data_IF_136303338579
#
_entry.id   IF_136303338579
#
_cell.length_a   1.000
_cell.length_b   1.000
_cell.length_c   1.000
_cell.angle_alpha   90.00
_cell.angle_beta   90.00
_cell.angle_gamma   90.00
#
_symmetry.space_group_name_H-M   'P 1'
#
loop_
_entity.id
_entity.type
_entity.pdbx_description
1 polymer ?
#
# COMPACT_ATOMS: atom_id res chain seq x y z
N UNK A 1 37.33 4.05 9.20
CA UNK A 1 36.83 5.05 7.72
C UNK A 1 35.70 4.20 7.85
N UNK A 2 34.42 4.59 7.45
CA UNK A 2 33.34 4.45 7.24
C UNK A 2 33.11 4.21 5.66
N UNK A 3 32.99 3.42 4.99
CA UNK A 3 32.98 3.40 3.50
C UNK A 3 31.41 3.73 3.14
N UNK A 4 31.52 4.62 2.13
CA UNK A 4 30.75 5.41 1.30
C UNK A 4 29.71 3.99 0.87
N UNK A 5 28.57 4.13 1.19
CA UNK A 5 27.88 3.20 0.22
C UNK A 5 27.90 3.39 -1.36
N UNK A 6 28.62 3.15 -2.02
CA UNK A 6 28.76 2.59 -3.15
C UNK A 6 27.89 3.08 -4.73
N UNK A 7 26.60 3.31 -3.93
CA UNK A 7 25.20 3.46 -4.67
C UNK A 7 24.66 4.69 -3.84
N UNK A 8 24.55 5.90 -4.76
CA UNK A 8 23.96 6.96 -4.30
C UNK A 8 22.34 7.41 -4.03
N UNK A 9 21.52 6.06 -4.38
CA UNK A 9 20.16 5.95 -4.53
C UNK A 9 19.99 5.41 -2.92
N UNK A 10 20.81 4.59 -2.44
CA UNK A 10 21.10 4.38 -1.55
C UNK A 10 21.39 5.29 -0.30
N UNK A 11 22.28 6.02 -0.46
CA UNK A 11 22.64 7.11 0.43
C UNK A 11 21.06 8.07 0.50
N UNK A 12 20.97 8.59 -0.49
CA UNK A 12 19.34 9.36 -0.65
C UNK A 12 18.38 8.37 0.52
N UNK A 13 18.17 7.43 -0.19
CA UNK A 13 16.99 6.45 0.57
C UNK A 13 17.67 6.27 2.56
N UNK A 14 18.91 6.03 2.42
CA UNK A 14 19.34 6.53 4.18
C UNK A 14 19.14 7.43 4.65
N UNK A 15 19.55 8.71 4.43
CA UNK A 15 19.20 10.31 4.60
C UNK A 15 18.14 10.28 4.84
N UNK A 16 17.09 9.97 4.17
CA UNK A 16 15.35 10.43 3.80
C UNK A 16 15.14 9.62 5.50
N UNK A 17 15.19 8.15 5.43
CA UNK A 17 14.71 7.00 6.40
C UNK A 17 15.51 7.72 7.89
N UNK A 18 16.70 7.92 7.76
CA UNK A 18 17.18 7.96 9.32
C UNK A 18 16.28 9.78 9.69
N UNK A 19 16.17 10.81 8.97
CA UNK A 19 15.26 11.48 8.78
C UNK A 19 14.15 11.67 9.41
N UNK A 20 13.47 11.00 8.80
CA UNK A 20 11.82 10.47 9.11
C UNK A 20 12.00 9.69 10.14
N UNK A 21 13.14 8.78 11.06
CA UNK A 21 12.64 8.43 12.28
C UNK A 21 12.84 9.36 13.20
N UNK A 22 13.63 10.28 13.00
CA UNK A 22 13.70 11.40 14.25
C UNK A 22 12.28 12.39 13.97
N UNK A 23 11.89 12.72 12.86
CA UNK A 23 10.41 12.95 12.88
C UNK A 23 9.15 12.20 13.49
N UNK A 24 9.25 11.04 13.32
CA UNK A 24 8.05 10.26 14.24
C UNK A 24 8.68 10.40 15.55
N UNK A 25 9.85 10.03 15.92
CA UNK A 25 10.24 10.23 17.37
C UNK A 25 9.79 11.61 17.99
N UNK A 26 10.02 12.59 17.13
CA UNK A 26 9.81 13.86 17.94
C UNK A 26 8.44 14.01 18.11
N UNK A 27 7.64 13.06 17.40
CA UNK A 27 5.82 13.35 16.94
C UNK A 27 5.47 12.35 18.29
N UNK A 28 6.03 11.26 18.65
CA UNK A 28 5.89 10.54 19.49
C UNK A 28 6.23 11.31 20.68
N UNK A 29 7.08 12.23 21.10
CA UNK A 29 7.43 13.34 22.02
C UNK A 29 6.18 14.58 22.36
N UNK A 30 5.07 14.22 21.46
CA UNK A 30 3.90 15.49 20.89
C UNK A 30 4.34 17.12 20.43
N UNK A 31 5.20 16.67 19.48
CA UNK A 31 5.79 17.55 18.74
C UNK A 31 4.52 17.71 17.25
N UNK A 32 4.59 18.63 17.12
CA UNK A 32 3.11 19.35 16.62
C UNK A 32 4.21 20.03 15.26
N UNK A 33 3.17 19.44 13.82
CA UNK A 33 4.14 20.25 12.82
C UNK A 33 4.33 19.07 11.48
N UNK A 34 4.43 19.49 10.78
CA UNK A 34 4.91 18.92 9.40
C UNK A 34 6.38 18.32 8.97
N UNK A 35 7.11 19.46 8.78
CA UNK A 35 8.56 18.86 8.91
C UNK A 35 9.38 19.13 10.16
N UNK A 36 10.75 18.61 10.18
CA UNK A 36 11.60 18.39 11.10
C UNK A 36 12.00 19.93 11.87
N UNK A 37 11.47 20.99 11.28
CA UNK A 37 11.92 22.52 11.66
C UNK A 37 10.52 22.94 12.50
N UNK A 38 9.42 22.49 12.30
CA UNK A 38 8.52 23.06 12.40
C UNK A 38 8.28 21.60 13.70
N UNK A 39 8.17 20.58 13.58
CA UNK A 39 8.41 19.93 14.69
C UNK A 39 9.22 20.20 15.98
N UNK A 40 10.29 20.91 15.42
CA UNK A 40 11.88 21.10 16.72
C UNK A 40 11.41 22.39 17.51
N UNK A 41 10.31 23.04 16.40
CA UNK A 41 9.83 24.91 16.74
C UNK A 41 8.78 24.71 17.76
N UNK A 42 8.39 23.64 17.82
CA UNK A 42 6.81 23.34 18.81
C UNK A 42 6.91 22.59 20.22
N UNK A 43 8.36 21.62 19.79
CA UNK A 43 8.88 21.18 21.32
C UNK A 43 9.74 22.95 22.03
N UNK A 44 9.94 23.83 21.03
CA UNK A 44 10.59 25.28 21.99
C UNK A 44 11.48 24.78 22.52
N UNK A 45 11.44 25.08 23.93
CA UNK A 45 12.95 25.32 25.23
C UNK A 45 12.55 23.87 26.05
N UNK A 46 11.94 22.67 25.21
CA UNK A 46 12.01 21.40 26.21
C UNK A 46 13.06 20.63 25.64
N UNK A 47 14.05 21.24 24.05
CA UNK A 47 14.81 20.47 23.71
C UNK A 47 16.27 21.35 24.03
N UNK A 48 17.33 20.95 24.17
CA UNK A 48 18.54 21.59 24.78
C UNK A 48 18.96 22.01 23.15
N UNK A 49 19.64 23.56 23.34
CA UNK A 49 19.69 24.25 22.18
C UNK A 49 21.23 23.52 21.46
N UNK A 50 22.01 22.57 21.99
CA UNK A 50 22.71 22.04 21.25
C UNK A 50 21.70 20.28 20.36
N UNK A 51 20.51 20.08 20.88
CA UNK A 51 19.94 19.34 19.75
C UNK A 51 19.42 19.84 18.61
N UNK A 52 18.42 21.21 19.30
CA UNK A 52 18.23 22.27 18.12
C UNK A 52 19.02 22.34 17.23
N UNK A 53 20.54 22.67 17.51
CA UNK A 53 21.41 23.01 16.24
C UNK A 53 21.46 21.60 15.57
N UNK A 54 21.38 20.24 15.98
CA UNK A 54 21.69 19.18 15.42
C UNK A 54 20.65 18.87 14.89
N UNK A 55 19.23 18.92 14.76
CA UNK A 55 17.90 18.71 14.26
C UNK A 55 18.32 19.58 13.23
N UNK A 56 18.70 21.22 13.25
CA UNK A 56 18.76 22.43 12.02
C UNK A 56 19.66 21.39 10.76
N UNK A 57 20.79 20.64 11.79
CA UNK A 57 21.37 20.19 10.79
C UNK A 57 21.21 18.99 9.85
N UNK A 58 20.58 18.52 10.71
CA UNK A 58 19.86 16.97 9.83
C UNK A 58 18.89 17.66 8.87
N UNK A 59 18.33 18.51 9.01
CA UNK A 59 17.40 19.46 8.43
C UNK A 59 17.63 19.59 7.20
N UNK A 60 19.16 20.50 7.40
CA UNK A 60 19.71 20.98 6.31
C UNK A 60 20.40 19.91 5.35
N UNK A 61 20.72 18.83 5.44
CA UNK A 61 21.54 17.83 4.93
C UNK A 61 20.16 16.96 3.89
N UNK A 62 19.23 16.75 5.13
CA UNK A 62 17.82 16.11 3.81
C UNK A 62 17.04 17.26 3.25
N UNK A 63 17.31 18.20 3.14
CA UNK A 63 16.65 19.34 2.23
C UNK A 63 17.44 20.04 1.34
N UNK A 64 19.20 19.51 1.45
CA UNK A 64 19.87 19.22 0.26
C UNK A 64 19.91 18.41 -0.59
N UNK A 65 19.33 16.74 0.08
CA UNK A 65 19.24 15.62 -0.67
C UNK A 65 17.77 15.86 -1.10
N UNK A 66 17.02 16.64 -0.77
CA UNK A 66 15.40 17.03 -1.14
C UNK A 66 15.04 17.58 -2.91
N UNK A 67 16.21 18.67 -2.39
CA UNK A 67 15.48 19.96 -3.20
C UNK A 67 16.96 19.78 -4.99
N UNK A 68 18.37 19.35 -4.27
CA UNK A 68 19.21 19.29 -5.57
C UNK A 68 19.81 18.17 -6.07
N UNK A 69 19.34 17.61 -7.44
CA UNK A 69 19.08 16.54 -7.72
C UNK A 69 20.88 16.10 -7.95
N UNK A 70 21.65 16.68 -8.04
CA UNK A 70 23.24 16.88 -8.11
C UNK A 70 23.55 16.66 -6.50
N UNK A 71 22.51 16.90 -5.68
CA UNK A 71 23.55 16.46 -3.99
C UNK A 71 24.38 15.41 -3.93
N UNK A 72 25.68 15.84 -3.60
CA UNK A 72 26.73 15.03 -2.96
C UNK A 72 26.99 14.66 -1.62
N UNK A 73 27.31 14.18 -0.65
CA UNK A 73 27.88 13.86 0.81
C UNK A 73 29.13 13.52 0.53
N UNK A 74 30.34 13.63 1.24
CA UNK A 74 31.34 12.89 1.79
C UNK A 74 31.28 11.85 2.48
N UNK A 75 32.12 10.76 2.82
CA UNK A 75 32.03 10.32 3.92
C UNK A 75 32.16 10.48 5.12
N UNK A 76 33.36 11.47 5.54
CA UNK A 76 33.11 12.48 6.75
C UNK A 76 31.79 13.18 7.19
N UNK A 77 31.10 13.71 6.27
CA UNK A 77 29.72 14.89 6.23
C UNK A 77 28.57 13.46 6.57
N UNK A 78 28.35 12.47 5.83
CA UNK A 78 27.78 11.50 5.93
C UNK A 78 27.75 10.49 7.23
N UNK A 79 29.32 10.35 7.83
CA UNK A 79 29.43 10.23 9.12
C UNK A 79 28.94 11.47 10.33
N UNK A 80 29.15 12.20 10.21
CA UNK A 80 28.85 12.94 10.83
C UNK A 80 27.23 13.74 11.01
N UNK A 81 26.57 12.99 10.03
CA UNK A 81 25.36 13.04 10.26
C UNK A 81 25.04 12.02 10.71
N UNK A 82 25.20 10.74 10.75
CA UNK A 82 24.84 9.58 11.12
C UNK A 82 24.86 9.37 13.01
N UNK A 83 25.84 10.41 13.28
CA UNK A 83 26.27 10.52 14.58
C UNK A 83 25.43 11.66 15.30
N UNK A 84 25.17 13.01 14.72
CA UNK A 84 24.14 14.12 15.03
C UNK A 84 22.73 13.21 15.15
N UNK A 85 22.10 12.44 14.63
CA UNK A 85 21.10 11.37 14.22
C UNK A 85 20.99 10.43 15.48
N UNK A 86 22.27 10.09 16.11
CA UNK A 86 22.19 9.04 17.01
C UNK A 86 22.27 9.76 18.11
N UNK A 87 22.78 10.95 18.29
CA UNK A 87 22.72 11.91 19.48
C UNK A 87 21.15 12.30 19.77
N UNK A 88 20.87 12.51 18.49
CA UNK A 88 19.29 13.54 18.77
C UNK A 88 18.27 12.27 19.40
N UNK A 89 18.78 11.18 18.99
CA UNK A 89 17.71 9.85 19.27
C UNK A 89 17.64 9.43 21.08
N UNK A 90 19.37 9.59 21.36
CA UNK A 90 19.45 9.18 22.54
C UNK A 90 19.24 10.16 23.56
N UNK A 91 19.24 11.69 23.67
CA UNK A 91 18.30 12.82 23.87
C UNK A 91 16.76 12.44 24.60
N UNK A 92 16.37 12.56 22.52
CA UNK A 92 15.07 12.09 23.03
C UNK A 92 14.57 11.00 23.99
N UNK A 93 15.47 10.02 24.12
CA UNK A 93 15.07 9.08 24.65
C UNK A 93 15.54 9.30 26.02
N UNK A 94 16.01 9.66 26.79
CA UNK A 94 16.58 10.51 27.57
C UNK A 94 15.42 11.05 28.33
N UNK A 95 14.76 12.05 27.85
CA UNK A 95 13.74 13.05 28.33
C UNK A 95 12.13 13.23 27.93
N UNK A 96 12.11 11.89 27.10
CA UNK A 96 10.80 11.02 26.52
C UNK A 96 11.08 9.64 26.83
N UNK A 97 10.85 8.93 27.97
CA UNK A 97 11.40 7.55 27.98
C UNK A 97 9.99 6.66 27.79
N UNK A 98 10.13 6.36 26.26
CA UNK A 98 9.07 5.41 25.64
C UNK A 98 8.03 4.65 26.84
N UNK A 99 7.33 4.76 27.69
CA UNK A 99 6.36 4.11 28.69
C UNK A 99 5.60 3.18 27.27
N UNK A 100 5.85 1.82 27.60
CA UNK A 100 4.92 0.93 27.13
C UNK A 100 3.06 0.84 26.56
N UNK A 101 2.77 1.68 27.60
CA UNK A 101 1.03 1.83 27.78
C UNK A 101 0.85 2.76 27.58
N UNK A 102 0.77 3.89 26.05
CA UNK A 102 -0.62 4.28 25.33
C UNK A 102 -0.12 4.20 23.63
N UNK A 103 -1.02 3.92 23.40
CA UNK A 103 -1.85 3.87 21.88
C UNK A 103 -2.73 5.44 22.17
N UNK A 104 -2.36 6.14 21.43
CA UNK A 104 -3.02 7.42 21.32
C UNK A 104 -3.98 7.78 19.79
N UNK A 105 -4.90 8.38 19.42
CA UNK A 105 -5.49 7.47 18.16
C UNK A 105 -5.03 8.71 17.22
N UNK A 106 -5.06 8.45 15.86
CA UNK A 106 -5.09 9.28 14.83
C UNK A 106 -5.66 10.84 14.65
N UNK A 107 -4.89 11.97 14.66
CA UNK A 107 -5.37 13.08 14.02
C UNK A 107 -3.72 13.88 13.39
N UNK A 108 -3.57 13.78 12.38
CA UNK A 108 -3.45 14.62 11.17
C UNK A 108 -2.73 15.75 11.26
N UNK A 109 -1.86 16.05 10.55
CA UNK A 109 -1.67 17.46 9.68
C UNK A 109 -0.40 17.05 8.54
N UNK A 110 -0.96 17.23 7.58
CA UNK A 110 -0.97 16.73 6.02
C UNK A 110 0.54 17.84 5.95
N UNK A 111 1.19 17.10 4.85
CA UNK A 111 1.72 17.66 3.87
C UNK A 111 1.35 17.72 2.44
N UNK A 112 1.44 18.40 1.44
CA UNK A 112 0.97 18.59 -0.09
C UNK A 112 1.60 17.06 -0.51
N UNK A 113 0.95 16.68 -1.82
CA UNK A 113 1.82 15.64 -2.20
C UNK A 113 3.18 15.77 -3.38
N UNK A 114 4.41 15.89 -2.88
CA UNK A 114 5.29 15.48 -3.85
C UNK A 114 4.81 13.77 -4.67
N UNK A 115 4.55 14.43 -5.78
CA UNK A 115 4.42 13.22 -6.98
C UNK A 115 5.50 12.74 -7.35
N UNK A 116 5.97 11.51 -5.87
CA UNK A 116 7.04 10.79 -5.93
C UNK A 116 5.83 9.79 -6.96
N UNK A 117 6.23 9.52 -8.14
CA UNK A 117 6.03 8.20 -9.11
C UNK A 117 6.54 6.84 -8.22
N UNK A 118 5.44 6.41 -7.77
CA UNK A 118 5.77 5.33 -6.81
C UNK A 118 6.09 3.81 -7.77
N UNK A 119 7.10 3.59 -7.94
CA UNK A 119 8.03 2.55 -8.41
C UNK A 119 8.02 1.70 -7.24
N UNK A 120 7.18 1.00 -7.28
CA UNK A 120 6.89 -0.42 -6.60
C UNK A 120 5.66 -0.42 -5.58
N UNK A 121 4.86 -1.03 -5.44
CA UNK A 121 3.50 -1.52 -4.76
C UNK A 121 4.11 -2.81 -3.48
N UNK A 122 4.98 -2.71 -3.32
CA UNK A 122 5.65 -3.74 -2.68
C UNK A 122 6.48 -3.33 -1.53
N UNK A 123 5.83 -2.57 -0.41
CA UNK A 123 5.14 -2.23 0.81
C UNK A 123 4.40 -3.34 1.83
N UNK A 124 4.84 -4.13 2.85
CA UNK A 124 4.35 -4.71 3.78
C UNK A 124 3.24 -5.99 3.49
N UNK A 125 3.41 -7.06 3.21
CA UNK A 125 2.47 -7.74 3.51
C UNK A 125 3.44 -8.56 4.31
N UNK A 126 2.54 -8.88 5.39
CA UNK A 126 2.18 -9.68 6.60
C UNK A 126 3.32 -11.19 5.96
N UNK A 127 3.92 -11.36 7.14
CA UNK A 127 4.43 -12.75 6.10
C UNK A 127 3.86 -13.64 6.70
N UNK A 128 3.41 -14.23 5.41
CA UNK A 128 2.63 -15.76 5.31
C UNK A 128 2.87 -16.46 6.43
N UNK A 129 1.70 -16.88 7.44
CA UNK A 129 2.08 -17.47 8.37
C UNK A 129 2.70 -19.24 8.05
N UNK A 130 3.07 -19.69 8.77
CA UNK A 130 3.68 -21.06 8.25
C UNK A 130 2.86 -22.31 7.63
N UNK A 131 1.95 -21.73 8.26
CA UNK A 131 0.61 -23.36 7.22
C UNK A 131 0.34 -22.66 6.11
N UNK A 132 0.09 -21.24 5.52
CA UNK A 132 0.31 -21.29 4.31
C UNK A 132 1.30 -21.45 3.46
N UNK A 133 2.58 -21.24 3.82
CA UNK A 133 3.66 -21.79 3.42
C UNK A 133 3.96 -23.36 3.06
N UNK A 134 3.25 -24.00 3.81
CA UNK A 134 3.08 -25.18 4.15
C UNK A 134 2.02 -25.91 3.23
N UNK A 135 0.86 -24.97 2.63
CA UNK A 135 -0.63 -25.00 2.00
C UNK A 135 0.13 -25.17 0.48
N UNK A 136 0.76 -23.88 0.14
CA UNK A 136 1.64 -23.68 -1.51
C UNK A 136 2.58 -25.36 -1.53
N UNK A 137 3.01 -25.78 -0.71
CA UNK A 137 3.77 -27.11 -0.77
C UNK A 137 2.85 -28.88 -0.81
N UNK A 138 1.58 -28.51 -0.69
CA UNK A 138 0.79 -29.41 -1.23
C UNK A 138 0.30 -29.57 -2.24
N UNK A 139 -0.72 -30.56 -3.12
CA UNK A 139 -0.87 -30.73 -4.51
C UNK A 139 -2.32 -29.79 -4.05
N UNK A 140 -2.99 -30.32 -3.24
CA UNK A 140 -4.63 -30.10 -3.18
C UNK A 140 -4.47 -28.49 -2.47
N UNK A 141 -3.83 -28.04 -1.59
CA UNK A 141 -3.52 -27.12 -0.86
C UNK A 141 -3.23 -25.77 -1.51
N UNK A 142 -2.88 -26.17 -2.74
CA UNK A 142 -1.97 -25.50 -3.75
C UNK A 142 -2.97 -24.51 -4.27
N UNK A 143 -4.26 -24.76 -4.64
CA UNK A 143 -5.74 -23.95 -4.82
C UNK A 143 -5.92 -23.23 -3.73
N UNK A 144 -5.83 -23.62 -2.38
CA UNK A 144 -6.40 -22.55 -1.56
C UNK A 144 -5.27 -21.65 -1.21
N UNK A 145 -3.69 -21.78 -1.85
CA UNK A 145 -3.02 -20.66 -1.43
C UNK A 145 -3.25 -20.00 -2.73
N UNK A 146 -3.51 -20.05 -4.12
CA UNK A 146 -4.35 -18.97 -4.81
C UNK A 146 -5.43 -18.26 -4.42
N UNK A 147 -5.94 -18.69 -4.06
CA UNK A 147 -7.70 -18.65 -3.89
C UNK A 147 -7.37 -17.30 -2.63
N UNK A 148 -6.44 -17.49 -1.69
CA UNK A 148 -5.26 -16.92 -0.47
C UNK A 148 -5.12 -15.67 -1.18
N UNK A 149 -3.94 -16.14 -2.06
CA UNK A 149 -3.30 -14.51 -3.05
C UNK A 149 -4.04 -13.81 -3.44
N UNK A 150 -5.44 -14.15 -4.20
CA UNK A 150 -6.23 -13.55 -4.71
C UNK A 150 -7.08 -12.84 -3.90
N UNK A 151 -7.33 -12.88 -2.49
CA UNK A 151 -8.06 -12.23 -1.59
C UNK A 151 -7.32 -11.59 -0.93
N UNK A 152 -5.74 -11.93 -0.83
CA UNK A 152 -4.94 -10.76 -0.50
C UNK A 152 -4.56 -9.23 -1.29
N UNK A 153 -4.59 -9.78 -2.64
CA UNK A 153 -4.16 -8.93 -3.99
C UNK A 153 -5.43 -7.84 -4.20
N UNK A 154 -7.21 -8.75 -3.57
CA UNK A 154 -8.04 -7.89 -3.55
C UNK A 154 -8.52 -6.91 -2.66
N UNK A 155 -7.94 -7.40 -1.20
CA UNK A 155 -8.30 -6.66 -0.11
C UNK A 155 -8.18 -5.45 0.37
N UNK A 156 -7.21 -4.98 0.14
CA UNK A 156 -7.23 -3.37 -0.18
C UNK A 156 -7.90 -2.74 -0.93
N UNK A 157 -8.32 -3.10 -1.75
CA UNK A 157 -9.63 -2.86 -2.97
C UNK A 157 -11.21 -2.86 -3.01
N UNK A 158 -11.15 -3.80 -2.11
CA UNK A 158 -12.47 -4.77 -1.56
C UNK A 158 -13.82 -3.54 -1.41
N UNK A 159 -14.08 -2.73 -0.89
CA UNK A 159 -14.76 -1.87 -0.75
C UNK A 159 -15.38 -1.32 -2.04
N UNK A 160 -14.02 -0.85 -2.85
CA UNK A 160 -14.28 0.10 -4.03
C UNK A 160 -14.65 -1.15 -4.87
N UNK A 161 -13.99 -1.96 -5.02
CA UNK A 161 -14.61 -3.61 -5.52
C UNK A 161 -16.05 -3.77 -5.60
N UNK A 162 -16.60 -3.78 -4.40
CA UNK A 162 -18.25 -4.19 -3.58
C UNK A 162 -18.59 -2.98 -4.38
N UNK A 163 -18.27 -1.46 -4.66
CA UNK A 163 -18.90 -0.30 -5.35
C UNK A 163 -18.91 -0.34 -6.77
N UNK A 164 -17.89 -1.19 -7.12
CA UNK A 164 -17.88 -1.27 -8.97
C UNK A 164 -19.04 -1.98 -9.01
N UNK A 165 -19.33 -3.52 -8.58
CA UNK A 165 -19.81 -4.63 -8.61
C UNK A 165 -21.30 -3.92 -8.66
N UNK A 166 -21.34 -3.32 -7.35
CA UNK A 166 -23.34 -3.15 -6.92
C UNK A 166 -23.56 -1.87 -8.07
N UNK A 167 -22.61 -0.95 -8.62
CA UNK A 167 -23.08 -0.13 -9.79
C UNK A 167 -23.47 -0.99 -10.63
N UNK A 168 -22.63 -1.78 -11.49
CA UNK A 168 -22.97 -2.65 -12.90
C UNK A 168 -24.20 -3.85 -12.37
N UNK A 169 -24.18 -4.18 -11.50
CA UNK A 169 -25.46 -4.95 -10.90
C UNK A 169 -26.41 -4.00 -10.87
N UNK A 170 -26.55 -2.31 -10.58
CA UNK A 170 -28.03 -1.57 -10.85
C UNK A 170 -28.07 -1.38 -12.33
N UNK A 171 -27.23 -0.81 -12.86
CA UNK A 171 -27.24 -1.21 -13.51
C UNK A 171 -27.93 -2.06 -14.93
N UNK A 172 -27.43 -3.55 -14.65
CA UNK A 172 -28.19 -4.98 -15.63
C UNK A 172 -29.33 -5.08 -15.01
N UNK A 173 -29.57 -4.42 -13.83
CA UNK A 173 -31.46 -4.92 -13.16
C UNK A 173 -32.02 -3.62 -13.72
N UNK A 174 -31.86 -2.63 -14.30
CA UNK A 174 -32.67 -1.65 -14.88
C UNK A 174 -32.67 -1.98 -16.17
N UNK A 175 -31.20 -2.23 -17.16
CA UNK A 175 -31.55 -2.64 -18.54
C UNK A 175 -32.35 -3.75 -18.54
N UNK A 176 -32.38 -4.73 -17.51
CA UNK A 176 -33.44 -6.20 -17.72
C UNK A 176 -35.03 -5.78 -17.21
N UNK A 177 -35.12 -4.91 -16.46
CA UNK A 177 -35.69 -4.71 -15.99
C UNK A 177 -37.06 -3.67 -17.23
N UNK A 178 -36.39 -2.79 -17.74
CA UNK A 178 -36.60 -1.82 -18.68
C UNK A 178 -37.16 -3.36 -20.27
N UNK A 179 -36.10 -4.02 -20.49
CA UNK A 179 -36.46 -4.80 -21.23
C UNK A 179 -37.79 -6.13 -21.21
N UNK A 180 -37.55 -6.30 -20.33
CA UNK A 180 -38.68 -7.37 -19.58
C UNK A 180 -40.20 -6.43 -19.20
N UNK A 181 -40.40 -5.17 -18.99
CA UNK A 181 -41.00 -4.43 -18.56
C UNK A 181 -41.84 -5.01 -17.02
N UNK A 182 -40.57 -5.29 -16.34
CA UNK A 182 -40.95 -5.13 -14.90
C UNK A 182 -40.43 -4.06 -14.14
N UNK A 183 -41.43 -3.35 -14.04
CA UNK A 183 -41.14 -2.02 -13.33
C UNK A 183 -40.79 -2.44 -11.46
N UNK A 184 -40.46 -3.05 -10.65
CA UNK A 184 -40.10 -3.89 -9.75
C UNK A 184 -38.92 -3.83 -9.76
N UNK A 185 -38.61 -4.61 -11.05
CA UNK A 185 -36.85 -5.17 -10.87
C UNK A 185 -36.25 -3.64 -11.96
N UNK A 186 -36.78 -2.76 -12.68
CA UNK A 186 -36.55 -1.44 -12.84
C UNK A 186 -36.12 -0.34 -11.51
N UNK A 187 -36.87 -0.35 -10.66
CA UNK A 187 -37.34 0.33 -9.60
C UNK A 187 -36.06 -0.34 -8.61
N UNK A 188 -36.26 -2.11 -8.13
CA UNK A 188 -35.04 -2.32 -7.20
C UNK A 188 -33.38 -1.55 -7.79
N UNK A 189 -33.28 -2.13 -9.02
CA UNK A 189 -32.10 -1.50 -10.08
C UNK A 189 -31.89 0.23 -9.77
N UNK A 190 -32.77 0.54 -10.03
CA UNK A 190 -32.66 2.26 -9.75
C UNK A 190 -32.43 2.45 -8.18
N UNK A 191 -32.70 1.89 -7.15
CA UNK A 191 -32.62 1.90 -5.78
C UNK A 191 -31.21 1.57 -5.59
N UNK A 192 -30.61 0.24 -6.29
CA UNK A 192 -29.28 -0.16 -5.48
C UNK A 192 -28.26 1.09 -6.36
N UNK A 193 -28.32 1.15 -7.64
CA UNK A 193 -28.04 2.31 -8.59
C UNK A 193 -27.48 3.78 -7.95
N UNK A 194 -28.50 4.30 -7.28
CA UNK A 194 -28.50 5.47 -6.68
C UNK A 194 -27.95 5.76 -5.25
N UNK A 195 -28.24 4.68 -4.12
CA UNK A 195 -27.65 3.61 -2.91
C UNK A 195 -25.84 4.06 -3.39
N UNK A 196 -25.58 3.18 -4.35
CA UNK A 196 -24.15 2.80 -4.61
C UNK A 196 -23.39 4.31 -5.31
N UNK A 197 -24.11 4.85 -5.65
CA UNK A 197 -24.01 6.29 -6.56
C UNK A 197 -23.38 6.94 -5.32
N UNK A 198 -24.33 7.18 -4.52
CA UNK A 198 -24.30 8.11 -3.47
C UNK A 198 -22.92 7.75 -2.70
N UNK A 199 -23.02 6.29 -2.19
CA UNK A 199 -21.65 6.05 -1.12
C UNK A 199 -20.55 6.57 -2.07
N UNK A 200 -20.60 6.36 -3.38
CA UNK A 200 -19.08 6.66 -4.29
C UNK A 200 -19.09 8.28 -3.81
N UNK A 201 -20.19 9.22 -4.04
CA UNK A 201 -19.82 10.71 -3.51
C UNK A 201 -19.51 10.70 -2.17
N UNK A 202 -19.45 9.78 -1.30
CA UNK A 202 -19.69 10.30 -0.11
C UNK A 202 -18.09 9.89 0.44
N UNK A 203 -17.92 8.63 -0.40
CA UNK A 203 -16.45 8.08 0.02
C UNK A 203 -15.25 9.05 -0.98
N UNK A 204 -15.54 9.84 -2.07
CA UNK A 204 -14.56 10.35 -2.50
C UNK A 204 -14.71 11.99 -1.46
N UNK A 205 -15.81 12.35 -0.86
CA UNK A 205 -15.38 13.48 -0.31
C UNK A 205 -14.62 13.31 1.60
N UNK A 206 -14.98 11.89 1.61
CA UNK A 206 -13.87 11.35 2.33
C UNK A 206 -11.85 11.37 2.48
N UNK A 207 -12.30 11.52 1.34
CA UNK A 207 -10.63 11.40 0.93
C UNK A 207 -10.03 12.27 -0.51
N UNK A 208 -10.65 13.62 -0.29
CA UNK A 208 -10.31 14.56 -0.90
C UNK A 208 -8.71 14.59 -1.96
N UNK A 209 -8.26 14.40 -0.83
CA UNK A 209 -5.95 14.20 -1.46
C UNK A 209 -5.98 13.46 -2.71
N UNK A 210 -7.18 12.10 -2.71
CA UNK A 210 -7.10 10.75 -3.83
C UNK A 210 -8.23 11.07 -4.36
N UNK A 211 -8.77 12.70 -5.26
CA UNK A 211 -9.99 12.14 -5.36
C UNK A 211 -9.96 12.65 -6.65
N UNK A 212 -10.36 11.79 -7.94
CA UNK A 212 -10.60 12.08 -8.76
C UNK A 212 -11.66 13.38 -9.49
N UNK A 213 -11.35 13.78 -10.91
CA UNK A 213 -11.88 14.76 -11.11
C UNK A 213 -13.31 14.60 -10.66
N UNK A 214 -13.94 16.26 -10.07
CA UNK A 214 -14.99 15.87 -9.55
C UNK A 214 -16.45 15.15 -10.49
N UNK A 215 -16.40 15.46 -11.69
CA UNK A 215 -17.25 15.30 -12.65
C UNK A 215 -17.57 13.40 -12.76
N UNK A 216 -16.71 12.92 -12.25
CA UNK A 216 -16.36 11.50 -12.41
C UNK A 216 -17.45 10.84 -11.08
N UNK A 217 -17.11 10.97 -10.13
CA UNK A 217 -17.88 10.79 -8.89
C UNK A 217 -19.72 11.45 -8.94
N UNK A 218 -19.63 12.41 -9.33
CA UNK A 218 -20.58 13.32 -9.77
C UNK A 218 -21.90 13.17 -10.36
N UNK A 219 -21.62 12.67 -11.53
CA UNK A 219 -21.76 12.18 -12.58
C UNK A 219 -22.73 10.60 -12.53
N UNK A 220 -23.77 10.53 -12.70
CA UNK A 220 -24.39 8.84 -12.40
C UNK A 220 -23.55 8.18 -13.43
N UNK A 221 -23.15 6.67 -13.15
CA UNK A 221 -22.70 6.07 -14.78
C UNK A 221 -21.44 6.33 -14.86
N UNK A 222 -20.74 7.71 -14.78
CA UNK A 222 -19.40 8.04 -14.88
C UNK A 222 -18.84 7.84 -13.68
N UNK A 223 -19.32 7.26 -12.73
CA UNK A 223 -18.97 6.92 -11.23
C UNK A 223 -18.08 5.53 -11.33
N UNK A 224 -18.51 4.70 -12.54
CA UNK A 224 -17.92 3.42 -12.90
C UNK A 224 -16.38 3.85 -13.15
N UNK A 225 -16.21 5.29 -14.18
CA UNK A 225 -14.51 5.08 -14.30
C UNK A 225 -13.72 5.62 -13.09
N UNK A 226 -14.68 6.07 -12.06
CA UNK A 226 -14.46 6.58 -10.80
C UNK A 226 -13.82 5.68 -10.08
N UNK A 227 -15.04 4.53 -10.11
CA UNK A 227 -14.72 3.27 -8.86
C UNK A 227 -13.04 2.59 -9.22
N UNK A 228 -13.48 2.29 -10.73
CA UNK A 228 -12.72 1.80 -11.77
C UNK A 228 -11.02 2.25 -11.37
N UNK A 229 -11.04 3.69 -11.52
CA UNK A 229 -9.43 4.13 -11.45
C UNK A 229 -8.68 4.27 -10.29
N UNK A 230 -10.03 3.99 -8.95
CA UNK A 230 -9.36 4.62 -7.74
C UNK A 230 -9.03 2.93 -7.35
N UNK A 231 -9.70 1.88 -8.21
CA UNK A 231 -9.08 0.52 -7.46
C UNK A 231 -8.04 -0.35 -7.95
N UNK A 232 -7.62 0.32 -9.23
CA UNK A 232 -6.80 0.05 -10.25
C UNK A 232 -5.33 -0.32 -9.45
N UNK A 233 -5.13 0.61 -8.95
CA UNK A 233 -3.70 0.97 -8.69
C UNK A 233 -3.67 0.41 -6.52
N UNK A 234 -5.01 -0.26 -6.22
CA UNK A 234 -4.81 -0.29 -4.65
C UNK A 234 -4.63 -2.37 -5.16
N UNK A 235 -4.63 -2.69 -6.49
CA UNK A 235 -4.85 -4.09 -6.92
C UNK A 235 -3.46 -4.65 -6.61
N UNK A 236 -3.04 -5.51 -6.29
CA UNK A 236 -1.78 -6.48 -6.15
C UNK A 236 -1.76 -7.21 -7.33
N UNK A 237 -1.48 -6.61 -8.50
CA UNK A 237 -1.17 -7.10 -9.98
C UNK A 237 0.03 -8.22 -9.76
N UNK A 238 0.66 -8.21 -9.65
CA UNK A 238 1.87 -9.81 -9.45
C UNK A 238 0.57 -10.81 -8.25
N UNK A 239 0.58 -10.79 -7.53
CA UNK A 239 -0.31 -11.90 -6.44
C UNK A 239 -1.30 -12.04 -7.62
N UNK A 240 -2.22 -11.13 -8.20
CA UNK A 240 -3.20 -11.27 -9.03
C UNK A 240 -2.69 -12.46 -10.13
N UNK A 241 -2.01 -11.89 -10.87
CA UNK A 241 -1.26 -13.28 -12.09
C UNK A 241 -1.20 -14.02 -11.52
N UNK A 242 -0.23 -14.57 -10.58
CA UNK A 242 0.09 -15.72 -9.91
C UNK A 242 -0.94 -16.14 -9.38
N UNK A 243 -2.01 -16.11 -8.67
CA UNK A 243 -3.03 -16.83 -8.46
C UNK A 243 -4.11 -17.19 -10.02
N UNK A 244 -4.06 -16.30 -11.01
CA UNK A 244 -4.86 -16.22 -12.05
C UNK A 244 -4.10 -17.67 -12.79
N UNK A 245 -2.59 -17.44 -12.85
CA UNK A 245 -1.92 -18.55 -13.78
C UNK A 245 -2.00 -20.09 -13.11
N UNK A 246 -1.84 -19.76 -11.55
CA UNK A 246 -1.86 -21.15 -11.02
C UNK A 246 -3.50 -21.88 -11.16
N UNK A 247 -4.62 -21.32 -10.99
CA UNK A 247 -6.30 -21.08 -11.29
C UNK A 247 -6.65 -22.12 -12.80
N UNK A 248 -6.06 -20.93 -13.72
CA UNK A 248 -6.23 -21.33 -15.14
C UNK A 248 -5.36 -23.10 -15.56
N UNK A 249 -4.22 -23.45 -14.86
CA UNK A 249 -3.59 -24.50 -14.96
C UNK A 249 -4.22 -25.45 -14.72
N UNK A 250 -4.78 -25.50 -13.19
CA UNK A 250 -5.72 -26.19 -12.56
C UNK A 250 -6.98 -26.90 -13.40
N UNK A 251 -7.68 -25.46 -14.17
CA UNK A 251 -8.72 -25.47 -15.06
C UNK A 251 -8.47 -26.21 -16.18
N UNK A 252 -7.57 -26.02 -16.91
CA UNK A 252 -6.89 -27.17 -17.53
C UNK A 252 -7.06 -28.32 -17.78
N UNK A 253 -6.36 -28.70 -17.01
CA UNK A 253 -5.75 -29.78 -16.07
C UNK A 253 -7.08 -30.73 -15.71
N UNK A 254 -8.11 -29.94 -15.07
CA UNK A 254 -9.72 -30.43 -14.71
C UNK A 254 -10.01 -31.09 -16.27
N UNK A 255 -10.01 -30.13 -17.47
CA UNK A 255 -10.85 -30.03 -18.70
C UNK A 255 -9.81 -31.42 -19.19
N UNK A 256 -8.62 -31.65 -19.10
CA UNK A 256 -8.06 -32.64 -19.50
C UNK A 256 -8.20 -33.61 -19.18
N UNK A 257 -8.07 -33.86 -18.08
CA UNK A 257 -9.07 -35.00 -17.33
C UNK A 257 -10.49 -35.22 -17.46
N UNK A 258 -11.24 -34.67 -17.81
CA UNK A 258 -12.82 -34.68 -18.27
C UNK A 258 -12.52 -35.10 -19.63
N UNK A 259 -11.41 -35.03 -20.10
CA UNK A 259 -11.60 -35.19 -21.93
C UNK A 259 -10.78 -36.93 -21.77
N UNK A 260 -10.44 -37.82 -20.55
CA UNK A 260 -9.79 -38.89 -20.62
C UNK A 260 -8.58 -39.13 -20.68
N UNK A 261 -7.67 -37.63 -20.70
CA UNK A 261 -6.24 -37.38 -20.74
C UNK A 261 -5.49 -37.41 -19.51
N UNK A 262 -5.82 -38.37 -18.74
CA UNK A 262 -5.52 -38.59 -17.77
C UNK A 262 -4.19 -37.85 -17.13
N UNK A 263 -2.88 -38.56 -18.05
CA UNK A 263 -1.80 -38.51 -18.33
C UNK A 263 -1.11 -37.03 -18.33
N UNK A 264 -1.54 -35.88 -19.64
CA UNK A 264 -1.59 -34.83 -19.80
C UNK A 264 -1.92 -33.79 -18.61
N UNK A 265 -3.40 -34.29 -18.11
CA UNK A 265 -3.71 -33.47 -16.41
C UNK A 265 -3.19 -33.93 -15.66
N UNK A 266 -2.44 -34.91 -15.50
CA UNK A 266 -1.50 -35.18 -13.88
C UNK A 266 -0.25 -34.31 -14.39
N UNK A 267 0.32 -34.36 -15.37
CA UNK A 267 1.57 -33.45 -16.13
C UNK A 267 1.29 -31.89 -15.62
N UNK A 268 -0.04 -31.66 -15.98
CA UNK A 268 0.13 -30.25 -15.77
C UNK A 268 -0.01 -29.80 -14.27
N UNK A 269 -0.54 -30.72 -13.56
CA UNK A 269 -1.04 -30.50 -12.29
C UNK A 269 0.41 -30.43 -11.21
N UNK A 270 1.46 -31.12 -12.23
CA UNK A 270 2.71 -32.05 -11.28
C UNK A 270 3.75 -30.54 -11.27
N UNK A 271 3.52 -30.04 -12.55
CA UNK A 271 3.92 -28.65 -13.16
C UNK A 271 3.67 -27.47 -12.48
N UNK A 272 2.20 -27.66 -12.35
CA UNK A 272 1.64 -26.16 -11.42
C UNK A 272 2.57 -26.15 -9.57
N UNK A 273 2.32 -27.75 -9.36
CA UNK A 273 2.95 -27.77 -8.02
C UNK A 273 4.30 -27.36 -7.80
N UNK A 274 5.29 -27.54 -9.32
CA UNK A 274 6.55 -27.59 -8.93
C UNK A 274 6.84 -25.85 -8.81
N UNK A 275 6.04 -25.16 -9.85
CA UNK A 275 6.39 -24.01 -10.03
C UNK A 275 5.70 -22.71 -8.36
N UNK A 276 4.82 -23.42 -7.86
CA UNK A 276 4.86 -23.02 -6.45
C UNK A 276 5.85 -23.24 -5.31
N UNK A 277 6.52 -24.45 -5.52
CA UNK A 277 7.54 -24.80 -4.74
C UNK A 277 8.51 -24.14 -5.00
N UNK A 278 9.18 -23.58 -6.26
CA UNK A 278 9.73 -22.55 -6.65
C UNK A 278 9.94 -21.14 -5.85
N UNK A 279 8.45 -20.82 -6.34
CA UNK A 279 7.65 -19.55 -5.90
C UNK A 279 8.22 -19.16 -4.46
N UNK A 280 7.93 -20.44 -3.81
CA UNK A 280 8.03 -19.98 -2.31
C UNK A 280 9.43 -19.97 -1.69
N UNK A 281 10.23 -20.54 -2.39
CA UNK A 281 11.66 -20.71 -2.23
C UNK A 281 12.27 -18.79 -2.85
N UNK A 282 12.01 -18.59 -3.50
CA UNK A 282 12.49 -17.50 -4.32
C UNK A 282 11.72 -16.33 -3.43
N UNK A 283 10.72 -16.39 -2.81
CA UNK A 283 10.37 -15.09 -2.40
C UNK A 283 10.90 -15.24 -0.79
N UNK A 284 11.59 -16.03 -0.22
CA UNK A 284 12.58 -15.85 1.19
C UNK A 284 13.81 -15.26 0.94
#
# INVERSE_FOLDING_TARGET
>A
MAALPENRLLLTGKVVSLTGRIESRLAECGAVGTGLREKTDSLGSKLSPEVVKLLAYIGSIRNRFAHEPEAEISGEEFALFEESVRMVQQELDILWPVSRSHRPAASASSPLPEEEFDESPYRGTEPDSDWLILAGRLPVLHLAYAVHLFWRAVTPGIRLLGLLVGEVLGILLIAFGIWKGEPYVTGFGSALFLMVHGFGIWEAHRDPARSLPTFLYMTPGLNLFYFLLRLLPLLNWMMLFESFAIIMVWVAAIVMAARGEITIAGGLAFLSYIGGVVATYVRR
#
